data_IF_839405295290
#
_entry.id   IF_839405295290
#
_cell.length_a   1.000
_cell.length_b   1.000
_cell.length_c   1.000
_cell.angle_alpha   90.00
_cell.angle_beta   90.00
_cell.angle_gamma   90.00
#
_symmetry.space_group_name_H-M   'P 1'
#
loop_
_entity.id
_entity.type
_entity.pdbx_description
1 polymer ?
#
# COMPACT_ATOMS: atom_id res chain seq x y z
N UNK A 1 -1.18 -5.40 -15.36
CA UNK A 1 -0.89 -4.14 -15.73
C UNK A 1 -1.58 -3.71 -14.29
N UNK A 2 -1.42 -2.60 -13.88
CA UNK A 2 -1.24 -2.03 -12.35
C UNK A 2 -2.08 -0.53 -12.82
N UNK A 3 -2.71 0.19 -11.82
CA UNK A 3 -3.26 1.14 -12.23
C UNK A 3 -3.82 1.87 -10.94
N UNK A 4 -3.22 3.52 -11.19
CA UNK A 4 -3.55 4.32 -9.82
C UNK A 4 -5.02 4.68 -9.91
N UNK A 5 -5.51 4.80 -9.05
CA UNK A 5 -6.91 5.56 -8.96
C UNK A 5 -6.99 6.98 -7.99
N UNK A 6 -7.50 8.12 -8.50
CA UNK A 6 -7.78 9.13 -7.94
C UNK A 6 -8.85 8.92 -7.92
N UNK A 7 -9.41 8.77 -6.22
CA UNK A 7 -11.07 8.59 -6.10
C UNK A 7 -11.27 10.14 -5.85
N UNK A 8 -10.68 10.93 -5.62
CA UNK A 8 -11.65 12.44 -5.19
C UNK A 8 -12.00 13.42 -6.73
N UNK A 9 -10.90 12.63 -7.85
CA UNK A 9 -11.00 13.30 -9.35
C UNK A 9 -11.98 12.13 -10.37
N UNK A 10 -11.97 10.77 -9.80
CA UNK A 10 -12.78 9.94 -10.39
C UNK A 10 -12.10 9.41 -11.78
N UNK A 11 -10.70 9.56 -11.90
CA UNK A 11 -9.90 9.42 -12.69
C UNK A 11 -8.79 8.59 -12.88
N UNK A 12 -8.24 8.16 -13.87
CA UNK A 12 -7.05 7.01 -13.60
C UNK A 12 -5.87 7.84 -13.92
N UNK A 13 -5.10 8.80 -13.50
CA UNK A 13 -3.69 9.23 -13.66
C UNK A 13 -2.55 8.91 -14.11
N UNK A 14 -2.42 7.66 -14.28
CA UNK A 14 -1.66 6.76 -14.29
C UNK A 14 -2.00 5.43 -14.89
N UNK A 15 -1.20 4.49 -15.67
CA UNK A 15 -0.95 3.00 -15.85
C UNK A 15 0.45 2.37 -15.73
N UNK A 16 0.79 0.87 -15.54
CA UNK A 16 1.89 0.86 -15.60
C UNK A 16 1.76 -1.39 -16.30
N UNK A 17 1.95 -1.56 -17.64
CA UNK A 17 1.51 -2.48 -18.20
C UNK A 17 2.72 -3.58 -17.16
N UNK A 18 2.71 -4.25 -16.79
CA UNK A 18 3.19 -5.73 -15.79
C UNK A 18 3.99 -6.53 -17.70
N UNK A 19 5.06 -6.79 -17.86
CA UNK A 19 5.45 -7.81 -18.50
C UNK A 19 5.04 -9.09 -18.31
N UNK A 20 5.16 -10.30 -19.13
CA UNK A 20 4.17 -11.62 -18.60
C UNK A 20 5.21 -12.17 -17.85
N UNK A 21 6.28 -11.88 -17.33
CA UNK A 21 7.04 -12.37 -16.26
C UNK A 21 6.78 -11.57 -15.09
N UNK A 22 6.68 -9.90 -15.29
CA UNK A 22 6.71 -9.03 -14.30
C UNK A 22 5.23 -9.02 -13.25
N UNK A 23 5.34 -8.84 -12.16
CA UNK A 23 4.42 -8.90 -11.24
C UNK A 23 3.98 -7.38 -10.68
N UNK A 24 3.05 -7.14 -10.03
CA UNK A 24 2.20 -5.80 -9.48
C UNK A 24 3.86 -4.99 -8.40
N UNK A 25 4.42 -6.12 -7.63
CA UNK A 25 5.96 -6.03 -7.20
C UNK A 25 6.10 -4.87 -7.63
N UNK A 26 6.58 -5.04 -9.11
CA UNK A 26 7.75 -4.43 -9.64
C UNK A 26 6.99 -3.14 -10.73
N UNK A 27 6.05 -3.22 -11.03
CA UNK A 27 5.00 -1.68 -11.46
C UNK A 27 4.76 -1.15 -10.47
N UNK A 28 4.30 -1.41 -9.14
CA UNK A 28 4.14 -0.14 -7.83
C UNK A 28 5.38 0.89 -8.23
N UNK A 29 6.48 -0.04 -7.59
CA UNK A 29 7.21 1.48 -7.74
C UNK A 29 7.16 2.56 -8.57
N UNK A 30 7.47 1.93 -9.99
CA UNK A 30 7.58 2.89 -10.91
C UNK A 30 6.04 3.64 -11.20
N UNK A 31 5.04 3.01 -10.77
CA UNK A 31 3.68 4.07 -10.92
C UNK A 31 3.81 5.09 -9.52
N UNK A 32 4.71 4.74 -8.16
CA UNK A 32 4.77 5.67 -7.84
C UNK A 32 5.44 6.72 -7.73
N UNK A 33 6.03 6.93 -8.87
CA UNK A 33 7.57 7.73 -8.83
C UNK A 33 6.68 9.08 -9.77
N UNK A 34 5.73 9.22 -9.80
CA UNK A 34 4.51 10.35 -10.46
C UNK A 34 4.31 11.48 -9.23
N UNK A 35 4.70 12.41 -9.55
CA UNK A 35 4.77 13.84 -8.90
C UNK A 35 3.61 13.99 -7.95
N UNK A 36 2.34 13.55 -8.30
CA UNK A 36 0.84 13.58 -7.51
C UNK A 36 0.88 13.43 -6.32
N UNK A 37 1.56 12.78 -5.92
CA UNK A 37 1.57 11.75 -4.06
C UNK A 37 1.69 12.73 -2.80
N UNK A 38 1.78 13.82 -2.84
CA UNK A 38 2.16 14.79 -1.75
C UNK A 38 1.00 14.66 -1.29
N UNK A 39 1.09 14.99 0.23
CA UNK A 39 -0.07 14.82 0.90
C UNK A 39 -1.89 14.70 0.16
N UNK A 40 -1.00 13.01 0.05
CA UNK A 40 -2.15 11.93 -0.51
C UNK A 40 -1.99 10.57 0.48
N UNK A 41 -3.39 9.92 0.26
CA UNK A 41 -3.26 8.52 1.09
C UNK A 41 -3.01 7.79 -0.36
N UNK A 42 -2.46 7.07 -0.02
CA UNK A 42 -2.24 5.62 -0.77
C UNK A 42 -2.60 4.16 -0.33
N UNK A 43 -3.53 3.75 -1.33
CA UNK A 43 -4.01 2.44 -0.42
C UNK A 43 -3.52 1.46 -1.96
N UNK A 44 -3.20 0.24 -1.30
CA UNK A 44 -3.04 -0.64 -2.39
C UNK A 44 -3.06 -2.09 -1.32
N UNK A 45 -3.49 -2.58 -2.60
CA UNK A 45 -3.86 -4.23 -2.05
C UNK A 45 -2.90 -5.42 -1.36
N UNK A 46 -3.25 -6.17 -0.78
CA UNK A 46 -1.82 -7.08 -0.05
C UNK A 46 -0.53 -7.56 -0.58
N UNK A 47 -0.76 -7.61 -2.44
CA UNK A 47 -0.07 -8.02 -2.58
C UNK A 47 1.68 -6.97 -2.93
N UNK A 48 0.75 -5.60 -2.87
CA UNK A 48 1.69 -4.47 -2.67
C UNK A 48 2.25 -4.21 -1.49
N UNK A 49 2.05 -4.79 -0.12
CA UNK A 49 2.77 -4.45 0.97
C UNK A 49 3.96 -3.96 0.82
N UNK A 50 4.35 -4.07 0.54
CA UNK A 50 6.58 -4.43 0.79
C UNK A 50 7.07 -3.16 1.32
N UNK A 51 7.49 -2.95 1.90
CA UNK A 51 8.48 -2.18 3.10
C UNK A 51 9.34 -1.10 2.30
N UNK A 52 9.58 -1.45 0.70
CA UNK A 52 10.43 -0.54 -0.56
C UNK A 52 9.52 0.30 -0.61
N UNK A 53 7.85 0.16 -1.05
CA UNK A 53 6.74 0.59 -1.10
C UNK A 53 6.51 1.44 -0.48
N UNK A 54 6.39 1.02 0.94
CA UNK A 54 5.73 2.36 1.98
C UNK A 54 6.83 3.30 2.02
N UNK A 55 8.10 3.20 2.22
CA UNK A 55 9.60 4.12 1.74
C UNK A 55 8.95 5.19 1.39
N UNK A 56 8.73 4.63 -0.72
CA UNK A 56 8.39 5.36 -1.30
C UNK A 56 7.88 6.19 -1.29
N UNK A 57 6.39 5.74 -0.95
CA UNK A 57 5.21 6.75 -0.54
C UNK A 57 5.96 7.49 0.74
N UNK A 58 6.21 7.30 1.90
CA UNK A 58 6.76 8.65 3.22
C UNK A 58 8.02 9.26 2.17
N UNK A 59 8.75 8.83 1.77
CA UNK A 59 9.70 9.88 0.60
C UNK A 59 9.35 10.84 -0.14
N UNK A 60 7.69 10.71 -0.54
CA UNK A 60 6.93 11.40 -1.41
C UNK A 60 6.19 12.63 -0.47
N UNK A 61 6.39 12.70 0.96
CA UNK A 61 5.18 13.14 1.76
C UNK A 61 3.99 12.33 1.67
N UNK A 62 3.44 11.54 1.20
CA UNK A 62 2.48 10.71 1.23
C UNK A 62 2.31 9.86 2.58
N UNK A 63 1.09 9.39 2.68
CA UNK A 63 0.45 8.73 3.83
C UNK A 63 0.15 7.16 3.34
N UNK A 64 -0.14 6.35 3.84
CA UNK A 64 -0.05 4.86 3.20
C UNK A 64 -1.44 4.08 4.05
N UNK A 65 -1.92 2.93 3.36
CA UNK A 65 -2.68 1.93 4.24
C UNK A 65 -2.45 1.06 3.25
N UNK A 66 -1.77 -0.25 3.63
CA UNK A 66 -1.50 -1.19 2.99
C UNK A 66 -2.03 -2.30 3.96
N UNK A 67 -2.47 -3.43 3.05
CA UNK A 67 -3.10 -4.60 3.52
C UNK A 67 -2.25 -5.66 3.68
N UNK A 68 -2.20 -6.28 4.57
CA UNK A 68 -1.49 -7.57 4.92
C UNK A 68 -2.51 -9.09 4.69
N UNK A 69 -1.66 -9.57 3.60
CA UNK A 69 -2.14 -10.95 3.73
C UNK A 69 -1.66 -12.11 4.83
N UNK A 70 -2.24 -13.21 5.57
CA UNK A 70 -2.11 -14.38 6.38
C UNK A 70 -0.46 -14.93 5.57
N UNK A 71 -0.35 -14.99 4.51
CA UNK A 71 1.16 -15.54 3.68
C UNK A 71 1.95 -14.66 4.67
N UNK A 72 1.95 -13.55 5.38
CA UNK A 72 3.35 -13.37 6.27
C UNK A 72 2.97 -13.35 7.59
N UNK A 73 3.42 -14.60 7.63
CA UNK A 73 2.76 -14.97 9.35
C UNK A 73 3.16 -14.26 10.24
N UNK A 74 4.21 -14.34 10.64
CA UNK A 74 5.14 -13.40 11.63
C UNK A 74 4.02 -12.24 11.60
N UNK A 75 4.32 -11.15 10.67
CA UNK A 75 3.79 -9.81 10.47
C UNK A 75 2.00 -10.04 10.96
N UNK A 76 1.54 -10.91 10.08
CA UNK A 76 0.12 -10.79 10.23
C UNK A 76 0.03 -11.18 11.46
N UNK A 77 0.72 -11.77 12.48
CA UNK A 77 0.52 -12.23 13.85
C UNK A 77 0.97 -11.52 14.71
N UNK A 78 1.76 -10.38 14.59
CA UNK A 78 2.29 -9.11 15.37
C UNK A 78 1.22 -8.18 14.98
N UNK A 79 0.53 -7.72 14.10
CA UNK A 79 -0.48 -7.03 13.61
C UNK A 79 -1.47 -7.50 14.48
N UNK A 80 -1.91 -8.65 14.40
CA UNK A 80 -3.37 -9.39 15.39
C UNK A 80 -2.78 -8.79 17.21
N UNK A 81 -2.10 -9.30 17.46
CA UNK A 81 -1.02 -8.95 18.69
C UNK A 81 -1.31 -8.05 19.14
N UNK A 82 -1.26 -6.88 18.49
CA UNK A 82 -0.79 -5.05 18.43
C UNK A 82 -2.45 -4.61 18.95
N UNK A 83 -3.28 -5.20 17.98
CA UNK A 83 -4.58 -4.96 18.19
C UNK A 83 -5.07 -5.45 19.06
N UNK A 84 -5.13 -6.84 19.05
CA UNK A 84 -5.68 -7.10 20.48
C UNK A 84 -5.77 -6.60 21.37
N UNK A 85 -4.32 -6.53 22.07
CA UNK A 85 -4.19 -5.49 23.41
C UNK A 85 -5.07 -3.93 23.62
N UNK A 86 -5.17 -3.50 22.37
CA UNK A 86 -6.05 -2.23 22.51
C UNK A 86 -7.21 -2.59 22.73
N UNK A 87 -7.81 -3.39 21.97
CA UNK A 87 -9.65 -3.69 22.35
C UNK A 87 -9.39 -4.22 23.76
N UNK A 88 -8.44 -5.19 24.53
CA UNK A 88 -9.09 -5.50 25.69
C UNK A 88 -8.42 -4.25 27.15
N UNK A 89 -7.93 -3.07 26.08
CA UNK A 89 -7.73 -2.12 26.72
C UNK A 89 -8.97 -0.60 26.89
N UNK A 90 -9.59 -1.44 25.72
CA UNK A 90 -10.83 -0.40 25.45
C UNK A 90 -12.17 -1.39 25.77
N UNK A 91 -12.61 -1.56 27.09
CA UNK A 91 -13.96 -1.69 27.48
C UNK A 91 -14.45 -0.65 28.38
N UNK A 92 -15.71 -0.31 27.77
CA UNK A 92 -16.40 0.56 28.30
C UNK A 92 -16.30 0.98 29.55
#
# INVERSE_FOLDING_TARGET
MVSAWASEQNLVPSQVKTSEKSNEITAIPELLKARCLENTVVTIEAMGWQEKIAKIIIDKKADYVLAVKENQKQLYQNIQDEFSIKISNLQP
#
